data_IF_760294115588
#
_entry.id   IF_760294115588
#
_cell.length_a   1.000
_cell.length_b   1.000
_cell.length_c   1.000
_cell.angle_alpha   90.00
_cell.angle_beta   90.00
_cell.angle_gamma   90.00
#
_symmetry.space_group_name_H-M   'P 1'
#
loop_
_entity.id
_entity.type
_entity.pdbx_description
1 polymer ?
#
# COMPACT_ATOMS: atom_id res chain seq x y z
N UNK A 1 -6.77 50.67 19.85
CA UNK A 1 -6.69 49.42 18.79
C UNK A 1 -6.86 50.24 17.85
N UNK A 2 -5.57 50.57 16.47
CA UNK A 2 -6.12 51.38 15.69
C UNK A 2 -6.37 50.79 14.45
N UNK A 3 -7.41 51.68 13.99
CA UNK A 3 -8.50 51.63 12.34
C UNK A 3 -7.54 50.24 11.60
N UNK A 4 -5.99 50.43 11.62
CA UNK A 4 -5.17 49.48 10.83
C UNK A 4 -4.97 48.22 11.40
N UNK A 5 -5.06 47.78 12.43
CA UNK A 5 -5.10 46.73 13.58
C UNK A 5 -6.39 45.90 13.03
N UNK A 6 -7.98 46.65 13.19
CA UNK A 6 -9.27 46.14 13.17
C UNK A 6 -9.07 46.16 11.36
N UNK A 7 -8.74 46.12 10.10
CA UNK A 7 -9.10 46.08 9.07
C UNK A 7 -7.57 44.75 8.66
N UNK A 8 -6.56 44.81 9.44
CA UNK A 8 -5.40 43.42 9.29
C UNK A 8 -6.50 42.12 9.81
N UNK A 9 -6.90 42.56 10.95
CA UNK A 9 -7.91 41.33 12.03
C UNK A 9 -8.77 40.73 11.06
N UNK A 10 -9.96 41.65 10.46
CA UNK A 10 -11.06 41.04 9.14
C UNK A 10 -10.16 40.88 7.99
N UNK A 11 -9.17 41.17 7.32
CA UNK A 11 -8.68 40.47 6.26
C UNK A 11 -7.76 38.94 6.71
N UNK A 12 -7.32 38.49 7.99
CA UNK A 12 -6.99 37.56 8.31
C UNK A 12 -8.45 36.54 8.77
N UNK A 13 -9.04 37.14 9.50
CA UNK A 13 -10.40 36.55 9.64
C UNK A 13 -11.60 35.97 8.64
N UNK A 14 -11.29 36.51 7.00
CA UNK A 14 -11.33 36.14 6.07
C UNK A 14 -10.66 35.52 5.29
N UNK A 15 -9.79 35.51 5.43
CA UNK A 15 -8.42 34.60 5.01
C UNK A 15 -8.81 32.92 5.18
N UNK A 16 -9.13 33.02 6.54
CA UNK A 16 -9.22 31.96 7.29
C UNK A 16 -10.41 31.38 7.05
N UNK A 17 -11.46 31.96 6.73
CA UNK A 17 -12.85 31.39 6.43
C UNK A 17 -12.68 31.04 5.42
N UNK A 18 -12.00 31.42 4.62
CA UNK A 18 -12.14 31.15 2.76
C UNK A 18 -11.02 29.39 2.68
N UNK A 19 -10.13 29.86 3.57
CA UNK A 19 -9.10 28.35 3.73
C UNK A 19 -10.07 27.57 4.52
N UNK A 20 -10.83 26.97 5.51
CA UNK A 20 -11.52 26.54 5.72
C UNK A 20 -12.72 25.85 5.00
N UNK A 21 -13.45 27.32 4.17
CA UNK A 21 -14.60 26.75 3.18
C UNK A 21 -14.09 25.43 2.25
N UNK A 22 -12.64 25.50 1.75
CA UNK A 22 -11.79 24.60 1.09
C UNK A 22 -11.34 23.62 1.47
N UNK A 23 -10.71 23.71 2.88
CA UNK A 23 -10.04 23.25 3.55
C UNK A 23 -10.93 21.53 4.22
N UNK A 24 -12.20 22.36 4.50
CA UNK A 24 -13.21 21.18 5.52
C UNK A 24 -13.85 20.27 4.26
N UNK A 25 -14.58 20.28 3.31
CA UNK A 25 -15.02 19.49 2.03
C UNK A 25 -14.24 18.42 1.98
N UNK A 26 -12.62 19.09 1.64
CA UNK A 26 -11.77 17.93 1.52
C UNK A 26 -11.07 17.14 2.39
N UNK A 27 -11.17 17.52 3.66
CA UNK A 27 -10.76 16.94 4.32
C UNK A 27 -11.84 15.66 5.62
N UNK A 28 -13.47 16.08 4.95
CA UNK A 28 -14.63 15.11 4.74
C UNK A 28 -14.47 13.88 3.52
N UNK A 29 -13.88 14.67 2.49
CA UNK A 29 -13.62 13.59 1.59
C UNK A 29 -12.69 12.51 1.71
N UNK A 30 -11.57 12.58 2.48
CA UNK A 30 -10.88 12.18 2.45
C UNK A 30 -10.93 11.19 4.08
N UNK A 31 -11.93 11.58 4.96
CA UNK A 31 -12.63 10.86 5.74
C UNK A 31 -13.47 9.65 5.64
N UNK A 32 -14.17 10.08 4.61
CA UNK A 32 -15.13 8.86 3.72
C UNK A 32 -13.84 8.26 3.17
N UNK A 33 -13.34 8.01 2.07
CA UNK A 33 -12.53 7.65 1.48
C UNK A 33 -11.60 6.46 2.37
N UNK A 34 -11.47 7.26 3.60
CA UNK A 34 -10.22 6.22 4.45
C UNK A 34 -11.04 5.43 5.26
N UNK A 35 -12.59 5.69 5.66
CA UNK A 35 -13.27 4.85 6.06
C UNK A 35 -13.87 3.25 5.25
N UNK A 36 -14.23 3.94 4.24
CA UNK A 36 -14.33 2.98 3.04
C UNK A 36 -13.10 1.90 2.93
N UNK A 37 -12.32 2.37 2.71
CA UNK A 37 -10.98 1.50 2.34
C UNK A 37 -10.18 0.78 3.60
N UNK A 38 -10.53 1.51 4.59
CA UNK A 38 -10.31 0.46 6.23
C UNK A 38 -11.50 -0.66 6.79
N UNK A 39 -12.78 -0.50 5.83
CA UNK A 39 -14.11 -1.04 6.78
C UNK A 39 -14.54 -1.73 5.68
N UNK A 40 -14.79 -1.60 4.20
CA UNK A 40 -14.94 -2.98 3.27
C UNK A 40 -14.58 -3.95 3.30
N UNK A 41 -15.08 -5.14 3.48
CA UNK A 41 -14.32 -6.43 3.19
C UNK A 41 -14.34 -6.41 2.00
N UNK A 42 -15.11 -6.19 0.78
CA UNK A 42 -14.94 -6.18 -0.65
C UNK A 42 -13.88 -5.19 -0.92
N UNK A 43 -13.55 -4.33 -0.68
CA UNK A 43 -12.32 -3.80 -0.95
C UNK A 43 -11.05 -4.09 -1.25
N UNK A 44 -11.21 -4.75 0.49
CA UNK A 44 -9.72 -5.97 1.41
C UNK A 44 -9.24 -6.57 0.19
N UNK A 45 -10.86 -7.84 -0.03
CA UNK A 45 -11.05 -8.87 -0.71
C UNK A 45 -10.76 -8.45 -2.06
N UNK A 46 -10.83 -7.53 -3.17
CA UNK A 46 -10.30 -7.19 -4.52
C UNK A 46 -8.97 -7.02 -4.20
N UNK A 47 -8.11 -6.29 -3.30
CA UNK A 47 -7.06 -5.81 -3.14
C UNK A 47 -6.05 -7.20 -3.08
N UNK A 48 -6.69 -8.02 -2.58
CA UNK A 48 -5.86 -9.18 -1.97
C UNK A 48 -6.02 -10.26 -2.80
N UNK A 49 -7.35 -10.02 -3.65
CA UNK A 49 -7.32 -11.28 -5.14
C UNK A 49 -6.14 -10.72 -6.28
N UNK A 50 -6.29 -8.96 -6.42
CA UNK A 50 -5.76 -8.38 -7.46
C UNK A 50 -4.07 -8.96 -6.85
N UNK A 51 -3.69 -8.91 -6.33
CA UNK A 51 -2.42 -9.27 -5.77
C UNK A 51 -1.88 -10.51 -5.75
N UNK A 52 -2.99 -11.68 -5.39
CA UNK A 52 -2.69 -12.86 -5.78
C UNK A 52 -2.81 -13.53 -7.65
N UNK A 53 -3.37 -12.59 -8.13
CA UNK A 53 -3.83 -13.13 -9.33
C UNK A 53 -2.34 -12.57 -10.30
N UNK A 54 -1.74 -11.65 -9.69
CA UNK A 54 -0.42 -11.29 -9.92
C UNK A 54 0.60 -12.50 -10.30
N UNK A 55 0.95 -12.80 -11.42
CA UNK A 55 2.45 -13.89 -11.82
C UNK A 55 3.66 -12.83 -12.10
N UNK A 56 4.68 -13.06 -11.50
CA UNK A 56 5.93 -12.89 -12.23
C UNK A 56 6.85 -14.00 -12.12
N UNK A 57 7.77 -13.55 -12.92
CA UNK A 57 8.44 -14.75 -13.15
C UNK A 57 10.06 -14.38 -13.84
N UNK A 58 11.03 -14.42 -13.73
CA UNK A 58 12.41 -13.99 -14.71
C UNK A 58 13.82 -14.18 -13.88
N UNK A 59 14.39 -13.33 -14.57
CA UNK A 59 16.15 -13.01 -14.09
C UNK A 59 16.04 -11.59 -14.10
N UNK A 60 16.74 -11.35 -12.52
CA UNK A 60 16.43 -10.50 -11.74
C UNK A 60 17.72 -9.26 -12.90
N UNK A 61 17.09 -8.49 -13.49
CA UNK A 61 18.37 -7.97 -14.30
C UNK A 61 18.93 -5.93 -13.87
N UNK A 62 18.42 -5.49 -12.80
CA UNK A 62 18.40 -5.02 -12.44
C UNK A 62 17.59 -4.36 -10.82
N UNK A 63 17.67 -3.66 -10.02
CA UNK A 63 17.28 -3.06 -8.60
C UNK A 63 17.25 -2.05 -8.58
N UNK A 64 15.48 -1.43 -8.42
CA UNK A 64 15.31 0.23 -7.86
C UNK A 64 15.08 0.56 -6.83
N UNK A 65 15.34 1.91 -6.05
CA UNK A 65 14.79 2.26 -4.68
C UNK A 65 14.15 3.63 -5.24
N UNK A 66 13.13 3.73 -5.22
CA UNK A 66 12.06 4.85 -5.46
C UNK A 66 12.62 6.13 -4.25
N UNK A 67 13.41 6.65 -3.84
CA UNK A 67 13.89 8.13 -3.07
C UNK A 67 14.99 7.56 -1.96
N UNK A 68 15.33 8.44 -1.45
CA UNK A 68 16.71 8.63 -0.38
C UNK A 68 16.08 8.64 1.28
N UNK A 69 15.14 6.93 1.91
CA UNK A 69 14.32 7.26 3.01
C UNK A 69 14.14 5.73 2.97
N UNK A 70 14.08 5.46 4.58
CA UNK A 70 13.90 4.44 5.19
C UNK A 70 12.63 3.72 4.95
N UNK A 71 11.71 4.18 4.24
CA UNK A 71 10.55 3.28 3.54
C UNK A 71 10.10 3.51 2.24
N UNK A 72 11.37 4.29 1.23
CA UNK A 72 11.78 4.15 0.00
C UNK A 72 11.10 2.42 -0.67
N UNK A 73 10.33 3.07 -2.11
CA UNK A 73 9.76 1.63 -2.41
C UNK A 73 10.68 0.60 -2.82
N UNK A 74 10.59 -0.34 -2.31
CA UNK A 74 11.34 -1.70 -2.96
C UNK A 74 11.30 -2.26 -4.45
N UNK A 75 12.41 -1.95 -5.49
CA UNK A 75 11.51 -2.62 -6.91
C UNK A 75 12.56 -3.69 -6.99
N UNK A 76 12.15 -4.64 -8.06
CA UNK A 76 12.59 -5.11 -8.95
C UNK A 76 12.45 -5.23 -10.57
N UNK A 77 14.17 -5.34 -11.33
CA UNK A 77 13.86 -5.28 -12.67
C UNK A 77 13.87 -6.57 -13.46
N UNK A 78 12.94 -7.23 -13.63
CA UNK A 78 13.13 -8.28 -14.77
C UNK A 78 13.75 -8.51 -15.98
N UNK A 79 14.16 -9.86 -16.76
CA UNK A 79 14.47 -9.86 -17.85
C UNK A 79 13.64 -9.57 -19.03
N UNK A 80 12.22 -9.15 -18.76
CA UNK A 80 11.07 -8.93 -19.44
C UNK A 80 10.63 -7.55 -19.20
N UNK A 81 11.77 -7.25 -18.46
CA UNK A 81 10.94 -5.49 -18.50
C UNK A 81 10.05 -5.49 -17.36
N UNK A 82 10.17 -6.36 -16.50
CA UNK A 82 8.58 -5.74 -15.48
C UNK A 82 9.31 -5.49 -14.03
N UNK A 83 9.08 -4.20 -13.49
CA UNK A 83 8.89 -3.85 -12.49
C UNK A 83 8.20 -4.28 -11.58
N UNK A 84 8.92 -5.02 -10.35
CA UNK A 84 8.09 -5.62 -9.10
C UNK A 84 8.51 -5.42 -7.92
N UNK A 85 7.47 -4.70 -7.03
CA UNK A 85 7.70 -3.69 -5.83
C UNK A 85 7.75 -5.41 -4.93
N UNK A 86 8.74 -5.08 -4.21
CA UNK A 86 9.33 -5.90 -3.61
C UNK A 86 9.47 -5.61 -1.66
N UNK A 87 9.04 -6.47 -0.35
CA UNK A 87 9.46 -5.79 0.82
C UNK A 87 11.06 -5.53 0.91
N UNK A 88 11.19 -4.75 1.75
CA UNK A 88 12.46 -4.28 1.76
C UNK A 88 13.72 -5.33 2.36
N UNK A 89 12.55 -6.12 3.36
CA UNK A 89 13.60 -7.65 3.79
C UNK A 89 14.16 -8.34 2.67
N UNK A 90 12.77 -8.15 1.67
CA UNK A 90 13.75 -9.47 0.63
C UNK A 90 14.47 -8.89 -0.69
N UNK A 91 14.78 -7.12 -0.65
CA UNK A 91 15.70 -6.43 -1.69
C UNK A 91 16.62 -6.66 -1.13
N UNK A 92 17.09 -6.52 0.43
CA UNK A 92 19.09 -6.62 0.53
C UNK A 92 19.11 -8.38 0.70
N UNK A 93 18.21 -9.17 0.60
CA UNK A 93 19.04 -10.75 -0.06
C UNK A 93 19.17 -11.29 -1.25
N UNK A 94 18.09 -10.32 -2.44
CA UNK A 94 18.72 -10.93 -3.41
C UNK A 94 18.83 -9.98 -4.46
N UNK A 95 19.69 -10.59 -5.54
CA UNK A 95 21.26 -9.45 -6.07
C UNK A 95 20.83 -9.78 -7.49
N UNK A 96 21.36 -9.13 -8.64
CA UNK A 96 21.23 -9.15 -9.99
C UNK A 96 21.83 -10.59 -10.45
N UNK A 97 20.64 -11.15 -11.27
CA UNK A 97 21.03 -12.25 -11.86
C UNK A 97 20.43 -13.58 -10.96
N UNK A 98 19.82 -12.70 -9.75
CA UNK A 98 19.21 -14.05 -8.93
C UNK A 98 17.78 -14.23 -9.90
N UNK A 99 17.50 -15.71 -10.06
CA UNK A 99 15.75 -15.87 -10.56
C UNK A 99 14.41 -15.31 -8.90
N UNK A 100 13.41 -15.74 -9.93
CA UNK A 100 12.04 -15.28 -9.06
C UNK A 100 11.17 -15.56 -9.75
N UNK A 101 10.35 -16.91 -8.31
CA UNK A 101 8.84 -17.42 -10.02
C UNK A 101 7.68 -16.62 -8.02
N UNK A 102 7.10 -16.45 -8.95
CA UNK A 102 5.63 -16.20 -8.28
C UNK A 102 4.19 -16.64 -9.81
N UNK A 103 3.58 -18.10 -9.25
CA UNK A 103 2.54 -18.36 -9.83
C UNK A 103 1.22 -17.72 -9.58
N UNK A 104 0.32 -17.64 -10.61
CA UNK A 104 -0.64 -16.83 -10.48
C UNK A 104 -1.45 -17.70 -9.75
N UNK A 105 -2.53 -16.76 -8.70
CA UNK A 105 -3.11 -18.03 -7.36
C UNK A 105 -2.56 -18.63 -6.87
N UNK A 106 -1.11 -18.06 -6.06
CA UNK A 106 -0.47 -18.31 -5.46
C UNK A 106 -0.14 -16.96 -4.36
N UNK A 107 0.11 -17.31 -3.02
CA UNK A 107 0.34 -16.21 -2.25
C UNK A 107 2.00 -16.18 -1.97
N UNK A 108 2.54 -17.14 -2.89
CA UNK A 108 4.30 -17.25 -2.29
C UNK A 108 5.21 -17.09 -3.62
N UNK A 109 6.17 -16.25 -3.29
CA UNK A 109 6.98 -15.88 -4.05
C UNK A 109 8.32 -17.32 -4.00
N UNK A 110 9.15 -17.47 -4.96
CA UNK A 110 10.42 -18.07 -4.91
C UNK A 110 11.49 -17.43 -5.38
N UNK A 111 13.05 -17.20 -4.53
CA UNK A 111 13.70 -16.93 -5.06
C UNK A 111 14.83 -17.30 -5.11
N UNK A 112 15.64 -18.16 -6.20
CA UNK A 112 17.00 -18.65 -6.26
C UNK A 112 17.91 -17.99 -6.09
N UNK A 113 18.95 -17.62 -5.38
CA UNK A 113 19.52 -17.32 -5.30
C UNK A 113 21.28 -17.94 -5.84
N UNK A 114 21.84 -17.50 -6.72
CA UNK A 114 23.30 -17.79 -7.11
C UNK A 114 23.88 -18.56 -6.42
N UNK A 115 23.64 -18.52 -5.55
CA UNK A 115 24.16 -19.53 -4.10
C UNK A 115 23.85 -20.75 -4.42
N UNK A 116 22.89 -20.90 -4.94
CA UNK A 116 21.77 -22.39 -4.29
C UNK A 116 20.69 -22.39 -3.69
N UNK A 117 20.91 -21.30 -3.27
CA UNK A 117 19.55 -21.09 -1.77
C UNK A 117 18.66 -20.72 -2.19
N UNK A 118 17.17 -21.25 -1.92
CA UNK A 118 15.83 -20.91 -2.30
C UNK A 118 15.52 -19.52 -1.13
N UNK A 119 14.86 -18.61 -1.47
CA UNK A 119 14.14 -18.18 0.19
C UNK A 119 12.96 -17.90 -0.45
N UNK A 120 11.75 -17.78 0.03
CA UNK A 120 10.89 -18.55 0.36
C UNK A 120 9.56 -17.22 0.74
N UNK A 121 8.87 -16.44 0.54
CA UNK A 121 8.35 -15.24 0.32
C UNK A 121 6.57 -15.14 0.42
N UNK A 122 5.84 -15.56 1.39
CA UNK A 122 4.37 -14.84 1.46
C UNK A 122 4.31 -13.23 1.04
N UNK A 123 3.98 -13.02 -0.36
CA UNK A 123 3.83 -11.72 -0.73
C UNK A 123 2.28 -11.28 -0.35
N UNK A 124 1.46 -11.66 -0.13
CA UNK A 124 0.10 -11.38 0.38
C UNK A 124 -0.17 -12.05 2.06
N UNK A 125 0.48 -11.56 2.61
CA UNK A 125 0.25 -11.89 3.97
C UNK A 125 -0.52 -10.63 4.74
N UNK A 126 0.07 -9.52 4.63
CA UNK A 126 -0.44 -8.11 4.74
C UNK A 126 -2.00 -8.42 4.75
N UNK A 127 -2.15 -8.39 3.24
CA UNK A 127 -3.39 -8.36 2.57
C UNK A 127 -4.05 -9.78 3.03
N UNK A 128 -3.90 -10.61 3.36
CA UNK A 128 -4.35 -11.80 3.29
C UNK A 128 -5.14 -11.87 5.10
N UNK A 129 -4.51 -10.71 5.98
CA UNK A 129 -4.49 -10.67 7.26
C UNK A 129 -5.85 -9.81 7.46
N UNK A 130 -5.63 -8.55 6.79
CA UNK A 130 -6.62 -7.41 6.70
C UNK A 130 -7.80 -8.25 6.16
N UNK A 131 -8.09 -8.57 5.53
CA UNK A 131 -9.03 -9.31 4.61
C UNK A 131 -9.60 -10.28 5.62
N UNK A 132 -9.02 -11.51 6.41
CA UNK A 132 -9.79 -12.18 7.26
C UNK A 132 -10.47 -11.72 8.55
N UNK A 133 -9.45 -10.44 8.92
CA UNK A 133 -9.55 -9.71 10.18
C UNK A 133 -11.57 -9.16 10.00
N UNK A 134 -11.16 -8.35 8.51
CA UNK A 134 -12.81 -8.22 8.36
C UNK A 134 -13.96 -9.35 8.36
N UNK A 135 -13.12 -9.90 7.67
CA UNK A 135 -14.33 -11.44 7.17
C UNK A 135 -15.14 -12.12 8.78
N UNK A 136 -13.90 -11.97 10.01
CA UNK A 136 -14.32 -12.50 10.66
C UNK A 136 -14.99 -11.95 11.45
N UNK A 137 -15.26 -10.07 11.68
CA UNK A 137 -16.03 -9.16 12.32
C UNK A 137 -16.96 -9.47 11.96
N UNK A 138 -17.52 -9.55 10.53
CA UNK A 138 -19.09 -9.55 9.89
C UNK A 138 -19.72 -10.53 10.02
N UNK A 139 -18.79 -11.94 10.10
CA UNK A 139 -20.00 -13.04 10.61
C UNK A 139 -20.00 -12.68 12.17
N UNK A 140 -18.81 -11.95 12.93
CA UNK A 140 -19.56 -12.16 14.64
C UNK A 140 -20.91 -11.06 14.84
N UNK A 141 -20.40 -10.15 14.16
CA UNK A 141 -21.95 -9.21 13.94
C UNK A 141 -23.24 -9.56 13.39
N UNK A 142 -23.24 -10.86 12.04
CA UNK A 142 -24.36 -11.46 11.90
C UNK A 142 -24.59 -12.02 13.05
N UNK A 143 -23.72 -13.47 13.88
CA UNK A 143 -24.07 -14.26 15.00
C UNK A 143 -24.72 -13.29 15.88
N UNK A 144 -24.50 -11.99 15.95
CA UNK A 144 -25.01 -11.59 17.14
C UNK A 144 -26.01 -10.60 17.58
N UNK A 145 -26.86 -10.18 15.95
CA UNK A 145 -27.96 -9.65 15.46
C UNK A 145 -28.89 -10.97 15.10
N UNK A 146 -29.01 -12.49 15.43
CA UNK A 146 -29.60 -13.69 15.65
C UNK A 146 -30.03 -13.67 16.78
#
# INVERSE_FOLDING_TARGET
>A
MNKSEQELEKQESEIRRNLAYVFIPIALFIAIIFTYQNNSLDYKREKYLESKETEFNGKITDKKEDGDYPRASRFMILNDYNEVQIPNSIYYQINVGDSVYKERGKDTAYYYLKNGKVLVQDCNEYLRKEYLKLKSKEKEKYNASQ
#
